data_IF_259420177068
#
_entry.id   IF_259420177068
#
_cell.length_a   1.000
_cell.length_b   1.000
_cell.length_c   1.000
_cell.angle_alpha   90.00
_cell.angle_beta   90.00
_cell.angle_gamma   90.00
#
_symmetry.space_group_name_H-M   'P 1'
#
loop_
_entity.id
_entity.type
_entity.pdbx_description
1 polymer ?
#
# COMPACT_ATOMS: atom_id res chain seq x y z
N UNK A 1 -9.14 -33.34 12.47
CA UNK A 1 -9.73 -32.29 12.15
C UNK A 1 -9.25 -31.62 10.92
N UNK A 2 -9.81 -30.36 10.25
CA UNK A 2 -9.00 -29.43 9.60
C UNK A 2 -8.13 -28.52 9.59
N UNK A 3 -7.78 -28.79 11.04
CA UNK A 3 -6.80 -27.96 11.88
C UNK A 3 -5.23 -28.55 12.41
N UNK A 4 -5.49 -29.93 12.12
CA UNK A 4 -4.72 -30.92 13.05
C UNK A 4 -3.69 -31.04 12.13
N UNK A 5 -3.36 -30.50 10.97
CA UNK A 5 -2.39 -30.74 10.14
C UNK A 5 -1.41 -29.53 9.22
N UNK A 6 -1.23 -28.41 10.58
CA UNK A 6 -1.00 -27.31 10.13
C UNK A 6 0.57 -28.06 10.34
N UNK A 7 1.32 -27.84 9.15
CA UNK A 7 3.26 -27.76 8.94
C UNK A 7 3.55 -26.65 9.51
N UNK A 8 3.66 -25.54 10.40
CA UNK A 8 4.45 -24.58 11.32
C UNK A 8 3.05 -23.84 11.93
N UNK A 9 3.25 -24.81 13.32
CA UNK A 9 2.18 -24.09 14.62
C UNK A 9 2.69 -22.72 15.12
N UNK A 10 3.94 -22.22 14.80
CA UNK A 10 4.17 -21.04 15.27
C UNK A 10 4.52 -20.44 14.87
N UNK A 11 4.18 -20.05 13.21
CA UNK A 11 3.60 -19.18 12.33
C UNK A 11 2.06 -19.28 12.56
N UNK A 12 1.41 -19.82 12.76
CA UNK A 12 0.17 -20.13 13.18
C UNK A 12 -0.13 -19.62 14.24
N UNK A 13 -0.21 -19.73 14.96
CA UNK A 13 0.09 -18.85 16.22
C UNK A 13 0.24 -17.81 16.22
N UNK A 14 1.52 -16.93 15.74
CA UNK A 14 1.65 -15.73 15.44
C UNK A 14 0.77 -14.85 14.66
N UNK A 15 0.28 -15.72 13.40
CA UNK A 15 -0.89 -14.72 12.76
C UNK A 15 -2.43 -14.86 13.87
N UNK A 16 -2.71 -15.81 14.57
CA UNK A 16 -3.79 -15.63 15.66
C UNK A 16 -3.86 -14.62 16.14
N UNK A 17 -2.53 -14.52 16.85
CA UNK A 17 -1.84 -13.03 18.17
C UNK A 17 -2.53 -11.66 17.05
N UNK A 18 -1.41 -12.05 16.09
CA UNK A 18 -1.99 -10.47 15.69
C UNK A 18 -3.32 -10.29 14.49
N UNK A 19 -3.86 -11.41 14.31
CA UNK A 19 -5.69 -10.97 13.93
C UNK A 19 -5.95 -10.29 15.04
N UNK A 20 -5.68 -10.83 16.42
CA UNK A 20 -6.39 -10.19 17.73
C UNK A 20 -5.70 -8.57 17.78
N UNK A 21 -4.88 -8.31 17.66
CA UNK A 21 -3.89 -7.38 17.75
C UNK A 21 -4.40 -6.23 16.73
N UNK A 22 -4.45 -6.73 15.79
CA UNK A 22 -5.11 -5.61 14.38
C UNK A 22 -6.69 -5.61 14.17
N UNK A 23 -7.31 -5.65 15.51
CA UNK A 23 -9.04 -5.44 15.42
C UNK A 23 -9.36 -6.62 14.55
N UNK A 24 -8.75 -7.50 13.97
CA UNK A 24 -9.54 -8.38 12.70
C UNK A 24 -9.65 -8.22 11.38
N UNK A 25 -10.25 -9.17 10.73
CA UNK A 25 -9.82 -9.35 9.19
C UNK A 25 -9.80 -7.56 8.29
N UNK A 26 -10.97 -7.24 9.06
CA UNK A 26 -11.31 -5.59 7.48
C UNK A 26 -10.38 -5.08 8.04
N UNK A 27 -10.17 -4.93 8.83
CA UNK A 27 -8.68 -3.68 9.59
C UNK A 27 -7.62 -4.39 8.95
N UNK A 28 -7.23 -5.32 8.80
CA UNK A 28 -5.76 -5.96 8.33
C UNK A 28 -6.12 -5.56 7.07
N UNK A 29 -6.87 -6.05 6.27
CA UNK A 29 -7.20 -5.56 4.76
C UNK A 29 -7.13 -4.32 4.25
N UNK A 30 -7.67 -3.41 4.81
CA UNK A 30 -7.63 -1.99 4.79
C UNK A 30 -6.53 -1.57 4.86
N UNK A 31 -5.85 -1.89 6.13
CA UNK A 31 -4.16 -1.38 5.93
C UNK A 31 -3.57 -1.78 4.95
N UNK A 32 -3.04 -3.13 4.78
CA UNK A 32 -2.66 -3.71 3.70
C UNK A 32 -2.99 -2.87 2.36
N UNK A 33 -4.64 -2.66 2.07
CA UNK A 33 -4.58 -1.91 0.71
C UNK A 33 -4.32 -0.38 0.82
N UNK A 34 -4.44 0.55 2.05
CA UNK A 34 -4.30 1.40 2.19
C UNK A 34 -2.40 2.10 2.11
N UNK A 35 -2.03 0.45 2.62
CA UNK A 35 -0.12 0.75 2.44
C UNK A 35 0.17 0.71 1.26
N UNK A 36 -0.37 -0.38 0.58
CA UNK A 36 -0.24 -0.32 -1.34
C UNK A 36 -0.59 0.91 -2.11
N UNK A 37 -1.66 1.89 -1.65
CA UNK A 37 -1.91 2.73 -2.65
C UNK A 37 -1.12 3.75 -2.39
N UNK A 38 -0.77 4.15 -0.95
CA UNK A 38 -0.10 5.04 -0.54
C UNK A 38 1.44 4.73 -0.99
N UNK A 39 2.16 3.56 -1.42
CA UNK A 39 3.47 3.39 -2.00
C UNK A 39 3.25 4.12 -3.51
N UNK A 40 2.00 3.96 -4.36
CA UNK A 40 2.09 4.47 -5.55
C UNK A 40 1.55 5.70 -5.67
N UNK A 41 0.97 6.36 -4.74
CA UNK A 41 0.52 8.11 -4.50
C UNK A 41 2.35 8.53 -4.34
N UNK A 42 3.08 7.87 -3.62
CA UNK A 42 4.21 8.44 -2.88
C UNK A 42 5.37 8.43 -4.52
N UNK A 43 5.41 7.21 -4.90
CA UNK A 43 6.42 7.17 -6.17
C UNK A 43 5.62 8.06 -7.73
N UNK A 44 4.49 7.90 -7.97
CA UNK A 44 4.00 9.13 -8.94
C UNK A 44 3.79 10.33 -8.76
N UNK A 45 3.83 10.68 -7.42
CA UNK A 45 4.21 12.07 -7.12
C UNK A 45 5.59 12.92 -6.64
N UNK A 46 6.19 11.86 -6.40
CA UNK A 46 7.59 12.08 -6.28
C UNK A 46 7.57 12.38 -8.25
N UNK A 47 7.50 11.41 -8.94
CA UNK A 47 8.15 11.39 -10.30
C UNK A 47 7.32 12.42 -11.13
N UNK A 48 5.90 12.59 -10.61
CA UNK A 48 5.18 14.09 -11.13
C UNK A 48 6.16 15.66 -11.00
N UNK A 49 6.31 15.75 -9.47
CA UNK A 49 7.50 16.99 -9.17
C UNK A 49 8.29 17.15 -9.45
N UNK A 50 9.35 15.81 -10.03
CA UNK A 50 10.80 15.94 -10.43
C UNK A 50 11.14 15.87 -11.90
N UNK A 51 10.14 15.24 -12.44
CA UNK A 51 10.07 15.20 -13.80
C UNK A 51 8.79 15.74 -14.92
N UNK A 52 7.99 16.11 -14.31
CA UNK A 52 6.89 16.18 -14.98
C UNK A 52 6.47 18.21 -14.98
N UNK A 53 7.17 18.59 -14.31
CA UNK A 53 6.49 20.21 -14.16
C UNK A 53 7.41 20.93 -14.65
N UNK A 54 7.64 21.56 -15.59
CA UNK A 54 8.33 22.74 -16.09
C UNK A 54 8.57 24.13 -15.19
N UNK A 55 9.64 23.89 -14.04
CA UNK A 55 9.76 24.78 -13.03
C UNK A 55 10.34 26.29 -13.71
N UNK A 56 11.16 26.04 -14.81
CA UNK A 56 11.46 27.65 -15.60
C UNK A 56 10.64 28.06 -15.78
N UNK A 57 9.04 27.28 -16.26
CA UNK A 57 7.99 28.41 -16.35
C UNK A 57 7.36 28.58 -15.32
N UNK A 58 7.16 27.77 -14.39
CA UNK A 58 6.47 27.98 -12.82
C UNK A 58 7.19 29.56 -11.96
N UNK A 59 8.64 29.36 -12.25
CA UNK A 59 9.37 30.07 -11.74
C UNK A 59 9.35 31.71 -12.72
N UNK A 60 9.23 31.72 -13.82
CA UNK A 60 9.59 32.82 -15.14
C UNK A 60 10.86 32.83 -15.06
N UNK A 61 11.90 31.64 -14.62
CA UNK A 61 13.31 31.99 -15.17
C UNK A 61 14.08 31.91 -16.37
N UNK A 62 13.15 32.12 -17.30
CA UNK A 62 13.57 31.82 -18.62
C UNK A 62 12.99 33.37 -19.15
N UNK A 63 13.59 33.98 -20.58
CA UNK A 63 13.50 35.35 -21.17
C UNK A 63 11.96 35.27 -21.75
N UNK A 64 11.55 33.94 -22.31
CA UNK A 64 10.39 33.63 -22.49
C UNK A 64 9.08 33.17 -22.05
N UNK A 65 9.81 33.11 -20.84
CA UNK A 65 8.44 33.25 -19.42
C UNK A 65 8.47 34.07 -19.11
N UNK A 66 9.30 34.92 -19.16
CA UNK A 66 8.60 36.32 -18.13
C UNK A 66 7.95 37.26 -19.62
N UNK A 67 7.93 36.91 -20.61
CA UNK A 67 7.35 37.66 -21.70
C UNK A 67 5.83 37.13 -21.89
N UNK A 68 5.60 36.52 -21.04
CA UNK A 68 3.99 35.75 -20.84
C UNK A 68 3.34 36.92 -19.39
N UNK A 69 2.89 38.11 -20.35
CA UNK A 69 1.93 38.49 -19.47
C UNK A 69 0.54 37.70 -18.64
N UNK A 70 -0.08 37.03 -18.93
CA UNK A 70 -1.24 35.84 -18.88
C UNK A 70 -0.73 35.29 -17.23
N UNK A 71 -2.15 35.27 -16.70
CA UNK A 71 -1.91 34.13 -15.32
C UNK A 71 -1.67 33.12 -15.50
N UNK A 72 -0.20 32.35 -15.33
CA UNK A 72 -0.07 30.57 -15.58
C UNK A 72 -0.90 30.19 -14.91
N UNK A 73 -1.65 28.93 -15.35
CA UNK A 73 -2.45 28.07 -14.54
C UNK A 73 -1.51 26.71 -14.85
N UNK A 74 -1.83 25.96 -13.29
CA UNK A 74 -1.27 24.69 -13.17
C UNK A 74 -1.04 24.12 -14.51
N UNK A 75 -2.46 23.58 -15.39
CA UNK A 75 -1.93 22.90 -16.64
C UNK A 75 -1.34 23.41 -17.60
N UNK A 76 -1.02 24.57 -17.56
CA UNK A 76 0.59 24.67 -18.75
C UNK A 76 1.78 24.20 -18.00
N UNK A 77 1.40 24.35 -17.10
CA UNK A 77 3.08 23.98 -16.12
C UNK A 77 3.27 22.54 -15.93
N UNK A 78 2.34 21.55 -15.89
CA UNK A 78 2.63 20.42 -15.95
C UNK A 78 2.39 19.59 -17.71
N UNK A 79 3.67 19.41 -17.72
CA UNK A 79 3.63 18.56 -19.07
C UNK A 79 2.83 17.35 -19.45
N UNK A 80 2.59 17.35 -20.84
CA UNK A 80 2.09 16.40 -21.36
C UNK A 80 2.59 15.33 -21.07
N UNK A 81 2.06 14.10 -20.52
CA UNK A 81 2.85 12.53 -20.27
C UNK A 81 3.67 12.35 -21.32
N UNK A 82 3.10 12.38 -22.70
CA UNK A 82 4.35 11.94 -23.65
C UNK A 82 5.61 12.70 -23.54
N UNK A 83 5.44 13.97 -23.38
CA UNK A 83 6.83 14.93 -23.32
C UNK A 83 7.63 14.69 -21.95
N UNK A 84 7.09 14.12 -20.60
CA UNK A 84 7.49 14.13 -19.42
C UNK A 84 8.12 12.68 -19.96
N UNK A 85 7.32 11.80 -20.53
CA UNK A 85 8.03 10.18 -20.25
C UNK A 85 9.35 10.29 -21.69
N UNK A 86 9.11 11.61 -22.44
CA UNK A 86 9.96 11.40 -23.12
C UNK A 86 11.60 12.04 -22.93
N UNK A 87 11.38 13.06 -22.10
CA UNK A 87 12.10 13.71 -21.06
C UNK A 87 12.84 13.18 -20.18
N UNK A 88 12.52 11.80 -19.54
CA UNK A 88 12.45 11.08 -18.27
C UNK A 88 14.27 10.98 -18.45
N UNK A 89 14.74 11.95 -16.60
CA UNK A 89 16.45 11.11 -16.95
C UNK A 89 16.21 9.49 -16.77
N UNK A 90 17.45 9.40 -17.45
CA UNK A 90 17.65 7.73 -16.77
C UNK A 90 17.55 7.08 -15.88
N UNK A 91 17.91 7.59 -14.85
CA UNK A 91 18.05 7.08 -13.41
C UNK A 91 16.38 7.23 -12.71
N UNK A 92 15.79 8.10 -12.81
CA UNK A 92 14.55 8.06 -12.39
C UNK A 92 13.99 7.25 -13.51
N UNK A 93 14.09 6.92 -14.40
CA UNK A 93 13.17 5.42 -15.12
C UNK A 93 13.94 4.01 -14.62
N UNK A 94 14.81 4.13 -14.42
CA UNK A 94 15.47 3.13 -13.57
C UNK A 94 14.75 2.67 -12.00
N UNK A 95 14.76 4.10 -11.66
CA UNK A 95 14.21 3.88 -9.98
C UNK A 95 12.58 3.36 -10.23
N UNK A 96 11.87 3.67 -10.85
CA UNK A 96 10.14 3.66 -11.53
C UNK A 96 10.51 2.00 -11.52
N UNK A 97 11.09 1.61 -12.27
CA UNK A 97 11.40 0.30 -13.09
C UNK A 97 11.26 -1.14 -11.70
N UNK A 98 12.37 -0.58 -10.70
CA UNK A 98 12.93 -0.85 -9.36
C UNK A 98 11.28 -0.75 -8.62
N UNK A 99 10.68 0.34 -9.05
CA UNK A 99 9.65 0.26 -7.19
C UNK A 99 8.27 -0.30 -8.09
N UNK A 100 8.22 -0.35 -9.03
CA UNK A 100 7.05 -1.42 -9.88
C UNK A 100 7.49 -2.85 -9.86
N UNK A 101 8.53 -3.23 -9.68
CA UNK A 101 9.00 -4.90 -9.30
C UNK A 101 9.09 -5.10 -7.82
N UNK A 102 9.20 -4.03 -7.18
CA UNK A 102 9.11 -3.85 -5.34
C UNK A 102 7.94 -3.82 -5.41
N UNK A 103 6.73 -2.95 -5.90
CA UNK A 103 5.07 -3.45 -5.49
C UNK A 103 4.43 -4.69 -6.11
N UNK A 104 5.09 -4.74 -7.11
CA UNK A 104 4.37 -6.59 -7.98
C UNK A 104 4.56 -7.45 -6.02
N UNK A 105 6.56 -7.13 -6.00
CA UNK A 105 6.96 -8.14 -5.02
C UNK A 105 5.61 -8.34 -3.49
N UNK A 106 5.65 -6.90 -3.49
CA UNK A 106 4.71 -6.88 -2.01
C UNK A 106 3.37 -6.81 -2.31
N UNK A 107 2.57 -6.84 -3.13
CA UNK A 107 1.43 -6.89 -3.85
C UNK A 107 1.31 -8.76 -3.70
N UNK A 108 1.69 -8.99 -4.28
CA UNK A 108 1.50 -10.77 -4.15
C UNK A 108 2.00 -10.97 -2.68
N UNK A 109 3.08 -11.06 -2.20
CA UNK A 109 3.26 -10.98 -0.38
C UNK A 109 2.05 -10.50 0.41
N UNK A 110 1.09 -9.78 -0.18
CA UNK A 110 0.08 -8.90 0.71
C UNK A 110 -1.11 -9.73 0.50
N UNK A 111 -1.18 -10.10 -0.78
CA UNK A 111 -2.42 -11.28 -1.17
C UNK A 111 -2.14 -12.74 -0.77
N UNK A 112 -0.89 -13.13 -0.86
CA UNK A 112 -0.55 -14.46 0.44
C UNK A 112 -0.89 -14.25 1.73
N UNK A 113 -0.50 -13.17 2.59
CA UNK A 113 -0.98 -13.28 3.50
C UNK A 113 -2.55 -12.92 4.04
N UNK A 114 -3.09 -12.08 3.27
CA UNK A 114 -4.49 -12.31 3.24
C UNK A 114 -5.62 -13.41 3.28
N UNK A 115 -4.67 -14.10 2.56
CA UNK A 115 -5.59 -15.96 2.06
C UNK A 115 -5.07 -16.43 3.52
N UNK A 116 -4.16 -16.03 4.06
CA UNK A 116 -3.98 -17.16 5.50
C UNK A 116 -4.44 -16.23 6.79
N UNK A 117 -4.80 -14.90 6.96
CA UNK A 117 -5.43 -14.09 7.30
C UNK A 117 -7.20 -14.34 7.10
N UNK A 118 -7.63 -14.97 6.06
CA UNK A 118 -8.96 -15.45 5.86
C UNK A 118 -8.83 -16.85 6.48
N UNK A 119 -7.55 -17.72 6.49
CA UNK A 119 -8.03 -19.39 7.05
C UNK A 119 -8.23 -18.97 8.53
N UNK A 120 -7.42 -18.03 8.91
CA UNK A 120 -7.04 -17.44 10.47
C UNK A 120 -8.78 -17.38 10.96
N UNK A 121 -9.44 -15.99 10.24
CA UNK A 121 -10.97 -15.54 10.64
C UNK A 121 -11.99 -16.42 10.64
N UNK A 122 -11.67 -18.16 9.66
CA UNK A 122 -12.64 -19.16 9.58
C UNK A 122 -12.40 -20.27 11.02
N UNK A 123 -10.64 -20.02 11.46
CA UNK A 123 -10.40 -20.82 12.49
C UNK A 123 -11.24 -19.77 13.73
N UNK A 124 -11.02 -18.46 14.10
CA UNK A 124 -11.73 -18.02 15.05
C UNK A 124 -13.47 -18.22 15.08
N UNK A 125 -14.00 -18.26 14.64
CA UNK A 125 -15.54 -18.40 13.68
C UNK A 125 -15.67 -19.85 14.36
N UNK A 126 -15.15 -20.57 13.41
CA UNK A 126 -15.57 -22.20 13.51
C UNK A 126 -15.03 -22.69 14.92
N UNK A 127 -13.22 -22.86 15.42
CA UNK A 127 -13.18 -23.23 16.57
C UNK A 127 -13.36 -22.95 17.99
N UNK A 128 -13.03 -21.42 17.86
CA UNK A 128 -13.09 -20.71 18.87
C UNK A 128 -14.78 -20.25 19.28
N UNK A 129 -15.45 -20.20 18.22
CA UNK A 129 -16.79 -19.29 18.55
C UNK A 129 -16.78 -18.03 18.39
N UNK A 130 -16.03 -17.49 18.13
CA UNK A 130 -16.17 -16.16 18.26
C UNK A 130 -16.45 -15.00 16.98
N UNK A 131 -17.47 -14.26 17.05
CA UNK A 131 -17.55 -13.57 15.79
C UNK A 131 -16.96 -12.10 16.06
N UNK A 132 -16.98 -11.91 14.59
CA UNK A 132 -15.74 -10.81 14.21
C UNK A 132 -16.20 -9.33 15.11
N UNK A 133 -17.52 -9.49 15.19
CA UNK A 133 -17.68 -8.02 16.23
C UNK A 133 -17.59 -7.94 17.41
N UNK A 134 -17.34 -9.06 18.18
CA UNK A 134 -16.89 -9.69 19.55
C UNK A 134 -15.49 -9.34 19.96
N UNK A 135 -14.48 -9.68 19.08
CA UNK A 135 -13.54 -9.54 18.83
C UNK A 135 -12.57 -8.67 19.58
N UNK A 136 -13.10 -7.39 19.49
CA UNK A 136 -12.84 -6.08 19.74
C UNK A 136 -12.57 -5.94 20.97
N UNK A 137 -13.51 -6.44 21.77
CA UNK A 137 -13.92 -6.63 22.79
C UNK A 137 -13.30 -7.46 24.07
N UNK A 138 -12.76 -8.40 23.34
CA UNK A 138 -12.19 -9.59 23.98
C UNK A 138 -11.14 -9.16 23.83
N UNK A 139 -10.11 -9.35 25.55
CA UNK A 139 -9.04 -9.39 25.82
C UNK A 139 -8.10 -10.32 25.48
N UNK A 140 -6.68 -10.22 25.28
CA UNK A 140 -6.02 -11.59 24.38
C UNK A 140 -6.00 -12.38 25.65
N UNK A 141 -6.17 -12.26 26.90
CA UNK A 141 -6.39 -13.85 28.00
C UNK A 141 -7.22 -14.68 28.20
N UNK A 142 -8.50 -14.32 27.37
CA UNK A 142 -9.51 -15.09 27.06
C UNK A 142 -9.83 -15.61 25.76
N UNK A 143 -8.94 -15.11 24.88
CA UNK A 143 -8.82 -15.62 23.33
C UNK A 143 -8.03 -17.00 23.73
N UNK A 144 -6.77 -16.53 25.07
CA UNK A 144 -6.06 -17.71 24.71
C UNK A 144 -6.41 -19.17 25.38
N UNK A 145 -7.51 -18.46 26.17
CA UNK A 145 -8.29 -19.39 27.12
C UNK A 145 -9.42 -20.40 26.14
N UNK A 146 -9.55 -19.84 25.15
CA UNK A 146 -10.73 -20.91 24.29
C UNK A 146 -9.35 -21.52 23.21
N UNK A 147 -8.32 -21.58 23.43
CA UNK A 147 -7.24 -21.66 22.36
C UNK A 147 -6.49 -23.26 22.47
#
# INVERSE_FOLDING_TARGET
SKWSHQKDLDEFFVRVYEYHQRHGFFCIVLSEIFGLVQFVFIVSFTVLIVQCIDYPLLFRSTPSARNITHKIHFNEVIQSPKQCLHNMHLLTNLCIILSIIYWLYRLARSLYNLLSYFNIRAFYAQALDIKPNDLSNMTWHEVQQRL
#
